data_IF_256958170581
#
_entry.id   IF_256958170581
#
_cell.length_a   1.000
_cell.length_b   1.000
_cell.length_c   1.000
_cell.angle_alpha   90.00
_cell.angle_beta   90.00
_cell.angle_gamma   90.00
#
_symmetry.space_group_name_H-M   'P 1'
#
loop_
_entity.id
_entity.type
_entity.pdbx_description
1 polymer ?
#
# COMPACT_ATOMS: atom_id res chain seq x y z
N UNK A 1 35.59 9.86 57.89
CA UNK A 1 34.86 10.26 57.30
C UNK A 1 34.92 10.83 55.92
N UNK A 2 34.46 11.16 54.62
CA UNK A 2 33.83 10.16 53.79
C UNK A 2 34.07 9.66 52.58
N UNK A 3 34.67 8.42 52.13
CA UNK A 3 34.46 8.27 50.58
C UNK A 3 33.42 8.25 49.54
N UNK A 4 33.54 9.11 48.83
CA UNK A 4 32.29 9.83 48.26
C UNK A 4 32.08 8.84 46.46
N UNK A 5 31.59 7.84 46.34
CA UNK A 5 31.19 6.65 45.37
C UNK A 5 30.51 7.01 44.27
N UNK A 6 31.24 7.49 42.72
CA UNK A 6 30.39 8.38 42.04
C UNK A 6 29.95 7.09 40.97
N UNK A 7 28.32 7.04 40.72
CA UNK A 7 28.35 5.70 40.01
C UNK A 7 27.61 7.03 38.69
N UNK A 8 28.40 5.95 38.06
CA UNK A 8 28.35 6.38 36.49
C UNK A 8 27.54 5.06 36.02
N UNK A 9 26.20 6.23 35.45
CA UNK A 9 24.90 5.47 35.09
C UNK A 9 25.26 5.22 33.62
N UNK A 10 24.81 3.80 32.80
CA UNK A 10 25.06 3.78 31.87
C UNK A 10 23.40 4.24 30.96
N UNK A 11 23.18 4.74 30.49
CA UNK A 11 22.44 5.21 29.66
C UNK A 11 22.17 4.75 28.35
N UNK A 12 21.04 3.15 28.53
CA UNK A 12 20.57 2.70 27.14
C UNK A 12 20.02 3.19 26.50
N UNK A 13 20.28 3.87 25.37
CA UNK A 13 19.96 4.03 24.10
C UNK A 13 19.20 2.81 23.12
N UNK A 14 17.89 2.68 23.33
CA UNK A 14 16.82 1.55 22.75
C UNK A 14 16.57 2.35 21.31
N UNK A 15 17.49 1.63 20.66
CA UNK A 15 17.28 2.57 18.82
C UNK A 15 15.98 1.78 18.61
N UNK A 16 15.21 2.07 18.46
CA UNK A 16 13.77 1.54 17.70
C UNK A 16 13.87 2.08 16.55
N UNK A 17 14.03 0.52 15.71
CA UNK A 17 13.62 0.28 14.27
C UNK A 17 12.34 1.11 13.73
N UNK A 18 12.64 2.57 13.26
CA UNK A 18 11.52 2.49 12.14
C UNK A 18 10.99 2.17 10.99
N UNK A 19 10.37 0.91 11.01
CA UNK A 19 10.08 0.11 9.56
C UNK A 19 9.67 1.10 8.83
N UNK A 20 10.57 1.89 8.23
CA UNK A 20 9.35 2.86 6.87
C UNK A 20 8.25 2.10 6.16
N UNK A 21 7.71 2.39 6.27
CA UNK A 21 6.26 1.58 5.38
C UNK A 21 6.94 2.27 4.08
N UNK A 22 7.23 1.43 3.42
CA UNK A 22 7.99 1.22 2.17
C UNK A 22 7.03 2.34 0.74
N UNK A 23 6.02 2.48 1.62
CA UNK A 23 4.96 3.00 0.18
C UNK A 23 3.96 3.67 0.94
N UNK A 24 4.26 5.31 0.30
CA UNK A 24 3.51 6.31 0.82
C UNK A 24 2.21 6.52 0.11
N UNK A 25 1.15 6.47 0.21
CA UNK A 25 -0.26 6.18 -0.63
C UNK A 25 -0.85 7.40 -0.58
N UNK A 26 -1.27 8.05 -1.78
CA UNK A 26 -1.57 9.24 -1.86
C UNK A 26 -3.74 8.67 -1.87
N UNK A 27 -3.54 7.90 -2.68
CA UNK A 27 -5.30 7.28 -3.04
C UNK A 27 -5.07 6.17 -3.67
N UNK A 28 -6.05 5.74 -2.98
CA UNK A 28 -6.53 3.74 -3.20
C UNK A 28 -7.78 4.18 -3.47
N UNK A 29 -8.68 4.23 -4.39
CA UNK A 29 -9.91 4.44 -4.66
C UNK A 29 -10.49 3.73 -6.24
N UNK A 30 -12.06 3.30 -6.33
CA UNK A 30 -12.49 3.38 -7.41
C UNK A 30 -13.08 4.86 -7.62
N UNK A 31 -12.54 5.45 -8.90
CA UNK A 31 -13.01 6.97 -9.41
C UNK A 31 -13.87 6.79 -10.86
N UNK A 32 -14.34 7.54 -11.12
CA UNK A 32 -15.35 7.47 -12.75
C UNK A 32 -15.48 5.82 -13.33
N UNK A 33 -15.35 4.91 -12.41
CA UNK A 33 -15.25 3.36 -12.45
C UNK A 33 -13.82 2.83 -12.71
N UNK A 34 -12.76 4.05 -12.49
CA UNK A 34 -11.41 2.88 -12.78
C UNK A 34 -10.77 2.43 -11.48
N UNK A 35 -10.05 1.76 -10.89
CA UNK A 35 -9.11 1.89 -9.71
C UNK A 35 -8.04 2.80 -10.22
N UNK A 36 -8.09 3.97 -9.31
CA UNK A 36 -6.86 4.58 -9.15
C UNK A 36 -6.19 4.42 -8.20
N UNK A 37 -4.73 4.18 -8.43
CA UNK A 37 -4.15 4.16 -7.33
C UNK A 37 -2.81 5.26 -7.64
N UNK A 38 -2.79 5.97 -6.29
CA UNK A 38 -1.78 7.39 -6.39
C UNK A 38 -0.56 7.16 -5.06
N UNK A 39 0.98 7.46 -5.28
CA UNK A 39 1.57 7.43 -4.41
C UNK A 39 3.00 7.51 -4.69
N UNK A 40 3.67 7.22 -3.21
CA UNK A 40 5.15 7.64 -3.86
C UNK A 40 6.42 6.26 -3.60
N UNK A 41 7.00 6.17 -4.09
CA UNK A 41 7.94 5.08 -3.78
C UNK A 41 9.30 5.43 -2.86
N UNK A 42 10.04 4.00 -2.31
CA UNK A 42 11.15 4.65 -1.58
C UNK A 42 12.03 5.26 -2.75
N UNK A 43 12.68 4.72 -3.95
CA UNK A 43 13.42 5.01 -4.85
C UNK A 43 12.43 5.57 -6.35
N UNK A 44 13.27 6.79 -6.67
CA UNK A 44 12.49 6.76 -7.86
C UNK A 44 13.08 5.33 -8.94
N UNK A 45 12.02 5.65 -10.26
CA UNK A 45 12.19 4.37 -11.39
C UNK A 45 12.09 3.15 -11.04
N UNK A 46 11.00 3.38 -9.34
CA UNK A 46 10.88 1.48 -8.96
C UNK A 46 9.72 1.25 -9.61
N UNK A 47 9.55 -0.12 -9.98
CA UNK A 47 8.81 -0.90 -9.94
C UNK A 47 7.54 -0.98 -9.56
N UNK A 48 6.49 -0.87 -9.36
CA UNK A 48 4.75 -1.23 -8.44
C UNK A 48 4.06 -1.83 -9.28
N UNK A 49 3.74 -2.51 -8.91
CA UNK A 49 2.86 -3.91 -9.22
C UNK A 49 1.47 -4.00 -8.70
N UNK A 50 0.47 -4.02 -9.12
CA UNK A 50 -0.88 -4.38 -8.57
C UNK A 50 -1.06 -6.09 -8.55
N UNK A 51 -0.90 -6.13 -7.18
CA UNK A 51 -0.83 -7.71 -7.09
C UNK A 51 -1.91 -8.60 -7.80
N UNK A 52 -1.89 -9.30 -8.50
CA UNK A 52 -2.68 -10.51 -9.36
C UNK A 52 -3.60 -10.09 -10.65
N UNK A 53 -3.25 -8.93 -10.85
CA UNK A 53 -3.73 -8.21 -12.22
C UNK A 53 -2.71 -8.19 -13.64
N UNK A 54 -1.58 -8.55 -12.57
CA UNK A 54 -0.47 -8.66 -14.20
C UNK A 54 0.00 -6.78 -14.34
N UNK A 55 -0.42 -6.03 -13.58
CA UNK A 55 -0.38 -4.70 -14.33
C UNK A 55 0.80 -3.78 -13.64
N UNK A 56 1.77 -3.48 -14.38
CA UNK A 56 3.12 -2.96 -13.22
C UNK A 56 3.76 -1.63 -14.49
N UNK A 57 3.83 -0.41 -13.47
CA UNK A 57 4.35 1.10 -13.79
C UNK A 57 5.62 0.89 -12.95
N UNK A 58 6.53 1.81 -13.74
CA UNK A 58 7.87 2.24 -12.91
C UNK A 58 7.40 3.92 -12.28
N UNK A 59 7.71 4.22 -11.13
CA UNK A 59 7.65 5.49 -10.50
C UNK A 59 8.30 6.88 -11.32
N UNK A 60 8.36 7.73 -11.41
CA UNK A 60 9.01 9.12 -12.01
C UNK A 60 10.51 9.05 -11.39
N UNK A 61 11.09 9.85 -11.75
CA UNK A 61 12.42 10.45 -10.87
C UNK A 61 11.69 11.29 -10.11
N UNK A 62 10.24 11.69 -9.74
CA UNK A 62 10.22 12.44 -8.64
C UNK A 62 9.32 11.40 -7.46
N UNK A 63 9.51 9.75 -7.58
CA UNK A 63 9.47 8.70 -7.39
C UNK A 63 7.55 8.79 -6.99
N UNK A 64 6.90 9.49 -7.75
CA UNK A 64 5.23 9.60 -8.02
C UNK A 64 5.48 8.37 -9.13
N UNK A 65 3.77 7.60 -8.52
CA UNK A 65 3.21 6.89 -9.67
C UNK A 65 1.73 7.13 -9.49
N UNK A 66 0.90 6.43 -10.55
CA UNK A 66 -0.40 6.77 -10.70
C UNK A 66 -0.70 5.32 -11.44
N UNK A 67 -1.27 4.55 -11.21
CA UNK A 67 -2.54 3.23 -11.83
C UNK A 67 -3.66 4.32 -11.86
N UNK A 68 -4.31 3.73 -13.46
CA UNK A 68 -5.91 3.53 -12.97
C UNK A 68 -6.42 2.70 -14.34
N UNK A 69 -6.82 1.66 -13.83
CA UNK A 69 -7.21 0.72 -14.73
C UNK A 69 -8.58 0.00 -14.62
N UNK A 70 -9.08 -0.79 -15.25
CA UNK A 70 -10.41 -0.84 -15.48
C UNK A 70 -10.44 -2.13 -14.66
N UNK A 71 -10.40 -2.54 -13.21
CA UNK A 71 -10.06 -3.38 -12.55
C UNK A 71 -11.04 -3.05 -11.00
N UNK A 72 -12.07 -4.18 -10.56
CA UNK A 72 -12.60 -3.93 -9.55
C UNK A 72 -12.21 -5.36 -8.79
N UNK A 73 -11.60 -4.93 -7.61
CA UNK A 73 -11.42 -6.08 -6.82
C UNK A 73 -12.54 -6.93 -6.00
N UNK A 74 -12.62 -8.18 -6.23
CA UNK A 74 -13.92 -8.73 -5.50
C UNK A 74 -14.07 -8.81 -3.99
N UNK A 75 -12.70 -8.15 -3.32
CA UNK A 75 -12.61 -8.24 -2.25
C UNK A 75 -12.97 -7.25 -1.46
N UNK A 76 -12.63 -6.08 -2.45
CA UNK A 76 -12.51 -4.60 -2.46
C UNK A 76 -10.55 -4.65 -1.62
N UNK A 77 -10.26 -5.33 -1.27
CA UNK A 77 -8.78 -5.11 -1.04
C UNK A 77 -8.09 -5.54 -2.24
N UNK A 78 -6.89 -5.31 -2.30
CA UNK A 78 -5.49 -5.10 -3.10
C UNK A 78 -4.23 -5.70 -2.37
N UNK A 79 -3.41 -5.99 -3.14
CA UNK A 79 -1.79 -5.93 -2.63
C UNK A 79 -1.47 -5.14 -3.91
N UNK A 80 -0.48 -4.40 -2.88
CA UNK A 80 0.43 -3.29 -4.00
C UNK A 80 1.96 -3.98 -3.56
N UNK A 81 2.73 -4.15 -4.56
CA UNK A 81 4.23 -4.68 -4.55
C UNK A 81 5.33 -3.34 -5.31
N UNK A 82 5.97 -2.99 -4.54
CA UNK A 82 7.19 -2.15 -5.20
C UNK A 82 8.69 -2.58 -4.44
N UNK A 83 9.24 -2.97 -5.50
CA UNK A 83 10.30 -3.71 -5.60
C UNK A 83 10.22 -5.01 -5.05
N UNK A 84 11.20 -4.80 -3.80
CA UNK A 84 11.03 -6.15 -2.44
C UNK A 84 9.87 -6.17 -1.64
N UNK A 85 9.34 -5.12 -1.99
CA UNK A 85 8.23 -4.97 -0.62
C UNK A 85 7.03 -4.88 -1.05
N UNK A 86 5.77 -5.77 -0.02
CA UNK A 86 4.54 -5.77 -0.71
C UNK A 86 4.27 -5.11 0.36
N UNK A 87 3.11 -4.24 0.12
CA UNK A 87 1.83 -4.17 1.31
C UNK A 87 0.64 -5.03 0.99
N UNK A 88 0.09 -5.02 1.76
CA UNK A 88 -0.72 -6.32 1.44
C UNK A 88 -2.39 -5.70 2.36
N UNK A 89 -3.63 -6.22 2.08
CA UNK A 89 -4.94 -5.96 2.29
C UNK A 89 -5.61 -4.42 2.42
N UNK A 90 -4.74 -3.87 1.57
CA UNK A 90 -5.39 -2.49 0.95
C UNK A 90 -6.50 -2.61 0.88
N UNK A 91 -7.10 -1.68 1.71
CA UNK A 91 -8.98 -1.53 1.42
C UNK A 91 -9.11 -0.19 0.41
N UNK A 92 -9.77 -0.70 -0.61
CA UNK A 92 -10.33 0.25 -1.74
C UNK A 92 -11.14 0.68 -1.42
N UNK A 93 -11.11 2.31 -0.99
CA UNK A 93 -12.43 3.30 -1.00
C UNK A 93 -13.29 3.50 -2.29
N UNK A 94 -14.75 3.42 -2.18
CA UNK A 94 -15.34 3.69 -2.65
C UNK A 94 -15.70 2.26 -3.25
N UNK A 95 -15.31 1.06 -3.19
CA UNK A 95 -15.37 -0.03 -3.59
C UNK A 95 -16.79 -0.64 -2.60
N UNK A 96 -17.19 -1.10 -3.92
CA UNK A 96 -18.46 -2.01 -3.52
C UNK A 96 -18.55 -3.57 -4.24
N UNK A 97 -18.77 -4.58 -3.00
CA UNK A 97 -18.77 -6.08 -3.72
C UNK A 97 -19.66 -6.08 -4.44
N UNK A 98 -19.08 -7.15 -5.33
CA UNK A 98 -20.57 -7.25 -6.39
C UNK A 98 -21.86 -8.00 -5.49
N UNK A 99 -23.17 -7.46 -6.35
CA UNK A 99 -24.21 -8.10 -5.90
C UNK A 99 -24.47 -9.37 -5.91
N UNK A 100 -25.32 -10.26 -5.40
CA UNK A 100 -25.99 -11.31 -5.89
C UNK A 100 -26.19 -11.59 -7.47
N UNK A 101 -26.25 -12.68 -8.04
CA UNK A 101 -26.56 -13.19 -9.31
C UNK A 101 -27.87 -12.69 -9.16
N UNK A 102 -28.73 -12.21 -10.36
CA UNK A 102 -30.02 -11.82 -10.38
C UNK A 102 -30.82 -13.45 -10.77
N UNK A 103 -32.33 -13.59 -10.38
CA UNK A 103 -33.16 -14.27 -10.94
C UNK A 103 -32.85 -14.38 -12.64
N UNK A 104 -33.13 -16.14 -12.77
CA UNK A 104 -33.62 -16.34 -14.02
C UNK A 104 -34.58 -15.78 -14.67
N UNK A 105 -34.26 -14.96 -15.83
CA UNK A 105 -35.10 -14.85 -16.77
C UNK A 105 -36.55 -15.54 -17.03
N UNK A 106 -37.59 -15.03 -17.53
CA UNK A 106 -38.68 -15.89 -17.88
C UNK A 106 -38.28 -16.72 -18.69
N UNK A 107 -39.08 -17.84 -18.56
CA UNK A 107 -39.23 -18.88 -20.14
C UNK A 107 -39.80 -17.94 -21.14
N UNK A 108 -39.19 -17.90 -22.27
CA UNK A 108 -39.71 -17.30 -23.46
C UNK A 108 -41.25 -17.98 -24.27
#
# INVERSE_FOLDING_TARGET
MVRGSIFVGAAIVVMTSASAMALDLDTVAIESGKLVITGKTTKPGQEVEVVGTGDKIKSSSSRRFKFSLSYLPETCKLDLKAGEETVKDLIVANCGPRGPKGEAGAAG
#
